data_IF_417595752768
#
_entry.id   IF_417595752768
#
_cell.length_a   1.000
_cell.length_b   1.000
_cell.length_c   1.000
_cell.angle_alpha   90.00
_cell.angle_beta   90.00
_cell.angle_gamma   90.00
#
_symmetry.space_group_name_H-M   'P 1'
#
loop_
_entity.id
_entity.type
_entity.pdbx_description
1 polymer ?
#
# COMPACT_ATOMS: atom_id res chain seq x y z
N UNK A 1 -6.42 -20.93 -3.87
CA UNK A 1 -7.08 -19.41 -3.91
C UNK A 1 -5.88 -18.37 -3.79
N UNK A 2 -6.36 -17.41 -5.06
CA UNK A 2 -5.48 -16.68 -5.19
C UNK A 2 -5.74 -15.51 -3.93
N UNK A 3 -4.85 -15.01 -3.20
CA UNK A 3 -5.16 -13.60 -2.37
C UNK A 3 -4.83 -12.72 -2.63
N UNK A 4 -5.03 -11.37 -2.75
CA UNK A 4 -4.60 -10.29 -3.44
C UNK A 4 -4.52 -9.08 -1.95
N UNK A 5 -3.69 -9.03 -1.38
CA UNK A 5 -3.06 -8.03 -0.06
C UNK A 5 -3.93 -6.47 -1.04
N UNK A 6 -4.65 -5.40 -0.34
CA UNK A 6 -5.07 -4.43 -0.80
C UNK A 6 -4.56 -3.15 0.09
N UNK A 7 -4.11 -3.42 1.41
CA UNK A 7 -3.85 -2.69 2.03
C UNK A 7 -2.71 -1.29 1.83
N UNK A 8 -2.15 -1.52 0.63
CA UNK A 8 -1.28 0.11 0.10
C UNK A 8 -2.08 0.51 -0.96
N UNK A 9 -2.90 1.44 -0.65
CA UNK A 9 -3.93 1.97 -1.38
C UNK A 9 -4.44 3.58 -0.53
N UNK A 10 -3.81 4.74 -1.32
CA UNK A 10 -4.03 6.03 -1.01
C UNK A 10 -5.41 6.58 -0.89
N UNK A 11 -6.11 5.85 -0.85
CA UNK A 11 -7.53 6.37 -0.32
C UNK A 11 -7.49 5.46 1.58
N UNK A 12 -6.88 5.10 1.97
CA UNK A 12 -5.95 5.24 3.23
C UNK A 12 -5.46 6.27 3.88
N UNK A 13 -5.27 7.34 4.60
CA UNK A 13 -5.00 8.33 5.41
C UNK A 13 -3.53 7.84 5.75
N UNK A 14 -3.42 7.54 6.37
CA UNK A 14 -1.91 6.39 6.70
C UNK A 14 -1.34 6.16 5.33
N UNK A 15 -1.39 5.73 4.72
CA UNK A 15 -1.05 4.89 3.35
C UNK A 15 -0.77 6.50 2.41
N UNK A 16 -1.90 7.22 2.14
CA UNK A 16 -1.16 8.91 1.63
C UNK A 16 -0.29 9.70 2.51
N UNK A 17 -0.19 9.63 3.56
CA UNK A 17 0.44 10.72 4.16
C UNK A 17 1.89 9.94 3.72
N UNK A 18 2.26 8.30 4.03
CA UNK A 18 3.43 7.89 3.75
C UNK A 18 3.44 8.01 2.66
N UNK A 19 3.39 7.72 1.48
CA UNK A 19 3.24 8.30 0.00
C UNK A 19 3.87 9.40 -0.17
N UNK A 20 3.21 10.53 0.36
CA UNK A 20 3.32 11.85 0.21
C UNK A 20 4.44 12.43 1.09
N UNK A 21 4.81 12.05 2.22
CA UNK A 21 6.12 11.81 2.49
C UNK A 21 7.03 10.84 1.86
N UNK A 22 6.76 10.11 1.09
CA UNK A 22 8.31 9.08 0.55
C UNK A 22 8.57 8.29 1.82
N UNK A 23 7.87 8.12 2.89
CA UNK A 23 8.10 7.00 3.73
C UNK A 23 8.11 5.48 3.69
N UNK A 24 9.34 5.49 3.12
CA UNK A 24 9.84 3.68 2.40
C UNK A 24 9.32 2.91 3.21
N UNK A 25 9.63 3.31 4.67
CA UNK A 25 9.94 2.38 5.49
C UNK A 25 8.26 1.57 5.88
N UNK A 26 7.92 2.49 6.21
CA UNK A 26 5.95 2.49 6.31
C UNK A 26 5.83 1.59 5.24
N UNK A 27 5.65 1.89 4.18
CA UNK A 27 5.10 0.76 3.15
C UNK A 27 5.91 -0.50 2.85
N UNK A 28 7.44 -0.09 3.04
CA UNK A 28 7.71 -1.92 2.73
C UNK A 28 7.36 -2.43 4.23
N UNK A 29 7.39 -2.02 5.17
CA UNK A 29 6.41 -2.87 6.70
C UNK A 29 4.77 -3.40 6.25
N UNK A 30 4.14 -2.79 5.72
CA UNK A 30 2.95 -2.52 5.06
C UNK A 30 2.67 -3.74 4.07
N UNK A 31 3.90 -3.86 3.22
CA UNK A 31 4.28 -4.70 2.19
C UNK A 31 4.31 -6.32 3.04
N UNK A 32 5.49 -6.24 3.56
CA UNK A 32 6.21 -7.58 4.10
C UNK A 32 4.76 -8.02 5.11
N UNK A 33 3.88 -7.11 5.78
CA UNK A 33 2.74 -7.19 6.95
C UNK A 33 2.29 -8.26 6.18
N UNK A 34 1.64 -8.00 4.70
CA UNK A 34 0.67 -8.70 3.56
C UNK A 34 1.24 -10.04 3.16
N UNK A 35 2.23 -10.14 2.80
CA UNK A 35 2.75 -10.72 2.33
C UNK A 35 3.43 -12.35 3.27
N UNK A 36 3.55 -11.97 4.75
CA UNK A 36 3.46 -12.79 5.76
C UNK A 36 1.93 -13.36 6.39
N UNK A 37 0.94 -12.78 6.25
CA UNK A 37 -0.46 -12.92 6.53
C UNK A 37 -0.92 -13.65 5.23
N UNK A 38 0.20 -14.28 4.30
CA UNK A 38 -0.53 -15.00 2.61
C UNK A 38 -1.25 -14.76 1.77
N UNK A 39 -0.90 -12.95 1.58
CA UNK A 39 -0.90 -12.45 0.06
C UNK A 39 0.04 -13.42 -0.84
N UNK A 40 -0.90 -13.74 -1.84
CA UNK A 40 -0.20 -13.94 -3.12
C UNK A 40 0.43 -12.65 -4.15
N UNK A 41 -0.17 -11.67 -4.32
CA UNK A 41 -0.07 -10.13 -4.76
C UNK A 41 -0.34 -9.13 -3.85
N UNK A 42 0.52 -8.32 -3.95
CA UNK A 42 -0.25 -6.89 -3.25
C UNK A 42 -0.59 -5.67 -4.55
N UNK A 43 -1.58 -5.82 -3.94
CA UNK A 43 -2.12 -4.50 -4.81
C UNK A 43 -1.50 -3.10 -4.45
N UNK A 44 -1.17 -2.12 -5.67
CA UNK A 44 -0.63 -0.82 -5.34
C UNK A 44 -1.70 0.21 -5.79
N UNK A 45 -2.18 0.91 -5.51
CA UNK A 45 -2.97 2.04 -5.75
C UNK A 45 -2.05 3.23 -5.05
N UNK A 46 -1.64 4.18 -5.50
CA UNK A 46 -1.00 5.02 -5.30
C UNK A 46 -1.13 6.49 -5.45
N UNK A 47 -3.13 6.82 -5.73
CA UNK A 47 -3.69 7.88 -6.50
C UNK A 47 -4.40 8.91 -5.13
N UNK A 48 -3.78 10.06 -4.71
CA UNK A 48 -4.55 11.21 -4.25
C UNK A 48 -3.15 12.72 -4.86
N UNK A 49 -4.12 13.46 -5.28
CA UNK A 49 -4.29 14.53 -5.86
C UNK A 49 -3.06 14.78 -6.89
N UNK A 50 -2.89 14.92 -8.28
CA UNK A 50 -3.87 15.55 -9.37
C UNK A 50 -4.03 14.81 -10.41
N UNK A 51 -5.66 14.60 -10.65
CA UNK A 51 -5.95 14.13 -11.96
C UNK A 51 -5.47 16.01 -12.99
N UNK A 52 -5.15 15.88 -14.05
CA UNK A 52 -5.18 16.65 -15.35
C UNK A 52 -6.68 16.79 -15.38
#
# INVERSE_FOLDING_TARGET
>A
MLVIGENINASNRSVAEAIASRDRQFLQDLARAQAAAGADFIDVNAGTEHGS
#
